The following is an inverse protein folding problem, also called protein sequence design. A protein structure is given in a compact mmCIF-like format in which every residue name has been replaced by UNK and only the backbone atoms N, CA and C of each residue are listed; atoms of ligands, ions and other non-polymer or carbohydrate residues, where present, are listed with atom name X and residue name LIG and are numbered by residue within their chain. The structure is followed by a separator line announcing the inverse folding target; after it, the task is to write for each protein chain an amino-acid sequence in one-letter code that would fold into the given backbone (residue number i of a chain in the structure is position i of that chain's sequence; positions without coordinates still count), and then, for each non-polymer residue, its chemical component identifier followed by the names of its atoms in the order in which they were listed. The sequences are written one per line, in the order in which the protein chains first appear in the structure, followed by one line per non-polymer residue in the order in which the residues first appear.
data_IF_462728397197
#
_entry.id   IF_462728397197
#
_cell.length_a   1.000
_cell.length_b   1.000
_cell.length_c   1.000
_cell.angle_alpha   90.00
_cell.angle_beta   90.00
_cell.angle_gamma   90.00
#
_symmetry.space_group_name_H-M   'P 1'
#
loop_
_entity.id
_entity.type
_entity.pdbx_description
1 polymer ?
#
# COMPACT_ATOMS: atom_id res chain seq x y z
N UNK A 1 -6.46 -9.97 -17.92
CA UNK A 1 -5.65 -9.26 -16.43
C UNK A 1 -5.79 -9.76 -15.19
N UNK A 2 -5.07 -9.66 -14.38
CA UNK A 2 -5.12 -10.53 -12.71
C UNK A 2 -6.27 -9.67 -12.30
N UNK A 3 -7.09 -10.95 -11.00
CA UNK A 3 -8.22 -10.58 -9.99
C UNK A 3 -7.85 -9.55 -9.85
N UNK A 4 -8.86 -8.40 -9.21
CA UNK A 4 -8.53 -7.20 -8.31
C UNK A 4 -7.91 -7.55 -6.91
N UNK A 5 -8.63 -9.20 -6.14
CA UNK A 5 -7.84 -9.80 -5.41
C UNK A 5 -6.23 -10.51 -5.38
N UNK A 6 -5.90 -10.22 -6.88
CA UNK A 6 -4.61 -10.91 -6.96
C UNK A 6 -3.56 -10.37 -6.82
N UNK A 7 -4.35 -8.90 -7.15
CA UNK A 7 -3.45 -7.71 -7.15
C UNK A 7 -3.19 -7.44 -5.54
N UNK A 8 -4.79 -7.27 -5.13
CA UNK A 8 -4.42 -6.87 -3.33
C UNK A 8 -3.25 -7.82 -2.87
N UNK A 9 -3.33 -8.91 -2.89
CA UNK A 9 -2.29 -10.16 -2.36
C UNK A 9 -0.95 -9.75 -2.83
N UNK A 10 -0.64 -8.97 -3.59
CA UNK A 10 0.54 -8.76 -3.96
C UNK A 10 1.28 -7.64 -2.85
N UNK A 11 0.28 -6.80 -2.40
CA UNK A 11 0.33 -6.01 -1.32
C UNK A 11 0.70 -7.10 0.00
N UNK A 12 -0.23 -7.96 0.60
CA UNK A 12 -0.36 -9.03 1.50
C UNK A 12 1.37 -9.60 1.35
N UNK A 13 1.38 -9.91 0.60
CA UNK A 13 2.59 -10.90 0.44
C UNK A 13 3.79 -10.19 0.34
N UNK A 14 3.99 -9.14 0.18
CA UNK A 14 5.58 -7.94 -0.06
C UNK A 14 5.25 -7.57 1.58
N UNK A 15 4.20 -7.17 2.05
CA UNK A 15 4.02 -6.85 3.61
C UNK A 15 4.47 -8.18 4.05
N UNK A 16 3.69 -8.99 4.39
CA UNK A 16 4.41 -10.05 5.15
C UNK A 16 5.93 -10.42 5.30
N UNK A 17 6.14 -10.65 4.20
CA UNK A 17 7.70 -11.39 3.34
C UNK A 17 8.89 -10.09 3.84
N UNK A 18 8.60 -9.02 3.84
CA UNK A 18 9.61 -7.75 4.16
C UNK A 18 9.59 -7.61 5.59
N UNK A 19 8.40 -7.95 6.50
CA UNK A 19 8.46 -7.89 8.23
C UNK A 19 8.84 -8.74 8.64
N UNK A 20 8.93 -10.24 7.89
CA UNK A 20 9.39 -11.30 8.55
C UNK A 20 10.84 -11.19 8.02
N UNK A 21 11.22 -10.94 6.73
CA UNK A 21 12.86 -10.67 6.64
C UNK A 21 13.40 -9.69 7.10
N UNK A 22 12.82 -9.05 7.73
CA UNK A 22 13.46 -7.50 9.03
C UNK A 22 13.49 -8.48 10.33
N UNK A 23 12.45 -9.24 10.62
CA UNK A 23 12.32 -9.67 11.81
C UNK A 23 12.00 -8.67 13.06
N UNK A 24 10.74 -7.63 12.13
CA UNK A 24 10.76 -6.41 12.96
C UNK A 24 9.59 -5.67 12.33
N UNK A 25 8.56 -5.69 12.99
CA UNK A 25 7.18 -4.83 11.94
C UNK A 25 5.96 -4.96 12.34
N UNK A 26 5.11 -4.27 11.70
CA UNK A 26 3.97 -4.89 11.77
C UNK A 26 2.53 -5.33 10.58
N UNK A 27 2.49 -6.50 10.48
CA UNK A 27 2.52 -6.97 9.17
C UNK A 27 0.58 -6.88 8.98
N UNK A 28 -0.20 -7.16 10.09
CA UNK A 28 -1.55 -7.12 10.34
C UNK A 28 -2.19 -5.61 9.59
N UNK A 29 -2.00 -4.58 10.17
CA UNK A 29 -3.06 -3.31 9.11
C UNK A 29 -2.47 -3.60 7.37
N UNK A 30 -1.14 -3.92 7.18
CA UNK A 30 -0.89 -3.80 5.95
C UNK A 30 -1.59 -4.51 5.18
N UNK A 31 -1.97 -6.37 5.57
CA UNK A 31 -3.05 -7.28 5.12
C UNK A 31 -4.44 -6.98 4.97
N UNK A 32 -4.97 -6.46 6.16
CA UNK A 32 -6.15 -6.08 6.16
C UNK A 32 -6.64 -4.99 5.57
N UNK A 33 -5.87 -3.65 5.06
CA UNK A 33 -5.96 -2.75 3.89
C UNK A 33 -5.73 -3.00 2.83
N UNK A 34 -5.32 -3.99 2.26
CA UNK A 34 -4.85 -4.19 0.94
C UNK A 34 -5.53 -4.28 0.26
N UNK A 35 -6.99 -4.54 0.27
CA UNK A 35 -8.16 -4.82 -0.94
C UNK A 35 -8.26 -3.01 -1.24
N UNK A 36 -8.66 -2.12 0.09
CA UNK A 36 -8.86 -0.92 0.05
C UNK A 36 -7.80 0.06 -0.71
N UNK A 37 -6.79 -0.44 -0.35
CA UNK A 37 -5.29 0.07 -1.06
C UNK A 37 -5.42 0.07 -2.59
N UNK A 38 -6.21 -1.48 -3.02
CA UNK A 38 -5.98 -1.67 -4.28
C UNK A 38 -7.15 -0.64 -5.24
N UNK A 39 -8.09 -0.90 -4.41
CA UNK A 39 -9.04 0.37 -5.35
C UNK A 39 -8.70 1.80 -5.24
N UNK A 40 -8.33 2.35 -3.59
CA UNK A 40 -8.13 3.44 -3.83
C UNK A 40 -6.93 4.41 -4.75
N UNK A 41 -5.83 3.46 -4.89
CA UNK A 41 -4.50 3.85 -5.51
C UNK A 41 -4.78 3.33 -6.70
N UNK A 42 -5.48 2.85 -7.45
CA UNK A 42 -5.47 1.96 -8.82
C UNK A 42 -6.56 2.93 -9.26
N UNK A 43 -8.31 3.35 -8.97
CA UNK A 43 -9.50 3.93 -9.65
C UNK A 43 -9.05 5.14 -9.06
N UNK A 44 -8.87 5.58 -7.76
CA UNK A 44 -9.09 6.92 -7.14
C UNK A 44 -8.25 8.42 -7.48
N UNK A 45 -7.03 7.78 -6.48
CA UNK A 45 -6.06 8.85 -6.30
C UNK A 45 -5.21 8.89 -7.62
N UNK A 46 -5.32 10.66 -7.36
CA UNK A 46 -4.40 11.20 -8.43
C UNK A 46 -3.30 11.68 -8.23
N UNK A 47 -2.43 11.02 -8.62
CA UNK A 47 -1.01 11.31 -8.36
C UNK A 47 0.47 10.73 -9.86
N UNK A 48 0.99 11.24 -9.45
CA UNK A 48 2.40 11.08 -10.33
C UNK A 48 3.30 10.71 -9.70
N UNK A 49 4.05 9.47 -10.16
CA UNK A 49 5.37 8.58 -9.35
C UNK A 49 6.64 8.99 -9.97
N UNK A 50 6.49 9.44 -10.63
CA UNK A 50 7.67 10.53 -11.88
C UNK A 50 7.55 11.91 -11.29
N UNK A 51 7.01 12.48 -10.43
CA UNK A 51 7.13 13.79 -9.81
C UNK A 51 6.22 14.14 -8.06
N UNK A 52 6.29 13.28 -7.55
CA UNK A 52 6.22 13.72 -6.25
C UNK A 52 5.43 14.50 -5.96
N UNK A 53 6.41 15.23 -6.38
CA UNK A 53 6.63 16.96 -5.62
C UNK A 53 5.09 18.35 -6.88
N UNK A 54 4.63 17.20 -7.97
CA UNK A 54 3.54 17.78 -8.48
C UNK A 54 2.42 18.90 -7.53
N UNK A 55 2.20 19.89 -7.31
CA UNK A 55 1.80 20.79 -6.41
C UNK A 55 -0.30 20.33 -6.05
N UNK A 56 -0.72 19.59 -7.42
CA UNK A 56 -2.19 19.33 -7.42
C UNK A 56 -2.49 18.01 -7.31
N UNK A 57 -1.50 17.05 -6.82
CA UNK A 57 -1.84 15.68 -6.49
C UNK A 57 -2.46 15.41 -5.37
N UNK A 58 -3.27 13.87 -5.34
CA UNK A 58 -3.48 13.51 -4.07
C UNK A 58 -3.16 13.42 -3.10
N UNK A 59 -3.71 14.05 -1.58
CA UNK A 59 -2.51 13.75 -0.30
C UNK A 59 -3.05 12.70 0.53
N UNK A 60 -2.26 11.31 0.30
CA UNK A 60 -2.28 10.02 1.49
C UNK A 60 -1.39 9.76 2.40
N UNK A 61 -2.34 10.02 3.55
CA UNK A 61 -2.06 10.33 4.96
C UNK A 61 -1.91 8.36 5.39
N UNK A 62 -1.18 7.70 5.86
CA UNK A 62 -1.25 6.77 6.66
C UNK A 62 -0.64 7.11 8.29
N UNK A 63 -2.21 7.54 8.55
CA UNK A 63 -1.97 7.78 10.16
C UNK A 63 -1.78 6.36 11.38
N UNK A 64 -1.78 5.57 11.07
CA UNK A 64 -1.65 3.87 11.44
C UNK A 64 -0.78 3.75 10.96
N UNK A 65 0.37 4.40 10.98
CA UNK A 65 1.94 4.50 10.91
C UNK A 65 3.13 3.02 11.19
N UNK A 66 2.64 2.65 12.40
CA UNK A 66 3.16 1.40 12.45
C UNK A 66 2.62 -0.22 11.22
N UNK A 67 0.97 0.08 10.45
CA UNK A 67 1.54 -0.79 9.21
C UNK A 67 2.08 0.08 8.26
N UNK A 68 3.32 0.66 8.02
CA UNK A 68 4.25 1.23 6.86
C UNK A 68 4.46 0.59 5.87
N UNK A 69 4.83 -0.65 6.05
CA UNK A 69 4.93 -1.33 4.83
C UNK A 69 3.78 -1.57 3.92
N UNK A 70 2.80 -1.03 4.13
CA UNK A 70 1.30 -0.58 2.91
C UNK A 70 1.98 0.21 1.98
N UNK A 71 2.46 1.38 2.73
CA UNK A 71 3.04 2.59 1.81
C UNK A 71 4.43 2.84 1.02
N UNK A 72 5.52 1.74 1.59
CA UNK A 72 6.34 1.64 0.91
C UNK A 72 6.09 0.71 -0.45
#
# INVERSE_FOLDING_TARGET
MSARKELANAIRALSMDAVQKANSGHPGAPMGMADIAEVLWRDYMNHNPTNPHWADRDRFVLSNGHGSMLIY
#
